data_IF_498223667300
#
_entry.id   IF_498223667300
#
_cell.length_a   1.000
_cell.length_b   1.000
_cell.length_c   1.000
_cell.angle_alpha   90.00
_cell.angle_beta   90.00
_cell.angle_gamma   90.00
#
_symmetry.space_group_name_H-M   'P 1'
#
loop_
_entity.id
_entity.type
_entity.pdbx_description
1 polymer ?
#
# COMPACT_ATOMS: atom_id res chain seq x y z
N UNK A 1 15.35 24.95 -30.54
CA UNK A 1 16.61 24.84 -29.69
C UNK A 1 17.21 23.57 -30.52
N UNK A 2 18.51 23.94 -30.27
CA UNK A 2 19.61 23.38 -30.79
C UNK A 2 20.43 22.56 -29.47
N UNK A 3 20.88 21.01 -29.70
CA UNK A 3 21.50 20.53 -28.60
C UNK A 3 22.48 20.48 -27.57
N UNK A 4 22.70 21.68 -28.07
CA UNK A 4 24.49 22.18 -27.36
C UNK A 4 23.54 23.49 -26.07
N UNK A 5 22.65 24.19 -26.88
CA UNK A 5 21.22 25.31 -26.12
C UNK A 5 20.84 24.71 -25.38
N UNK A 6 20.51 23.73 -25.31
CA UNK A 6 19.32 22.59 -24.59
C UNK A 6 20.36 22.30 -23.53
N UNK A 7 21.66 21.14 -23.68
CA UNK A 7 22.36 21.21 -22.67
C UNK A 7 22.58 22.07 -21.69
N UNK A 8 23.52 23.10 -22.16
CA UNK A 8 23.24 24.67 -21.09
C UNK A 8 22.45 25.27 -20.17
N UNK A 9 21.16 24.98 -20.88
CA UNK A 9 19.68 25.51 -19.83
C UNK A 9 19.38 24.21 -19.16
N UNK A 10 19.62 23.12 -19.89
CA UNK A 10 19.38 22.12 -18.59
C UNK A 10 20.24 22.07 -17.38
N UNK A 11 21.53 22.28 -17.59
CA UNK A 11 22.68 22.53 -16.66
C UNK A 11 22.17 23.54 -15.49
N UNK A 12 21.81 24.88 -16.48
CA UNK A 12 21.57 25.42 -15.14
C UNK A 12 20.33 25.36 -14.52
N UNK A 13 19.15 24.57 -15.09
CA UNK A 13 17.93 24.33 -14.57
C UNK A 13 17.95 23.53 -13.35
N UNK A 14 19.04 22.56 -13.48
CA UNK A 14 19.20 21.66 -12.61
C UNK A 14 19.87 22.33 -11.70
N UNK A 15 21.22 22.89 -11.80
CA UNK A 15 21.76 23.45 -10.42
C UNK A 15 20.83 24.82 -9.48
N UNK A 16 19.71 25.49 -10.17
CA UNK A 16 19.21 26.12 -9.47
C UNK A 16 17.36 25.46 -9.81
N UNK A 17 17.22 24.42 -9.18
CA UNK A 17 16.25 23.83 -9.25
C UNK A 17 15.87 23.68 -7.53
N UNK A 18 15.11 24.53 -7.26
CA UNK A 18 14.56 24.36 -5.62
C UNK A 18 13.25 24.12 -5.31
N UNK A 19 12.79 23.72 -4.57
CA UNK A 19 11.28 23.72 -4.03
C UNK A 19 10.97 24.86 -3.84
N UNK A 20 9.16 25.23 -3.75
CA UNK A 20 8.97 26.34 -3.21
C UNK A 20 9.24 27.22 -2.10
N UNK A 21 9.79 26.21 -1.13
CA UNK A 21 10.01 26.56 0.00
C UNK A 21 11.58 27.03 0.24
N UNK A 22 12.44 26.84 -1.17
CA UNK A 22 13.72 27.06 -1.22
C UNK A 22 14.35 26.06 -1.16
N UNK A 23 14.52 25.09 -0.65
CA UNK A 23 15.17 24.15 0.20
C UNK A 23 15.08 22.98 -1.25
N UNK A 24 15.99 22.53 -1.11
CA UNK A 24 16.89 21.45 -2.56
C UNK A 24 15.68 20.09 -2.30
N UNK A 25 15.29 20.04 -3.78
CA UNK A 25 15.03 18.22 -3.77
C UNK A 25 15.44 17.47 -3.37
N UNK A 26 15.11 16.12 -3.13
CA UNK A 26 15.46 14.95 -2.97
C UNK A 26 16.23 14.36 -4.32
N UNK A 27 17.32 13.69 -4.46
CA UNK A 27 17.85 13.30 -5.46
C UNK A 27 17.04 12.61 -6.38
N UNK A 28 16.15 11.68 -5.76
CA UNK A 28 15.27 11.17 -6.69
C UNK A 28 14.23 12.01 -7.41
N UNK A 29 13.54 13.09 -6.67
CA UNK A 29 12.74 13.98 -7.18
C UNK A 29 13.25 14.67 -8.48
N UNK A 30 14.73 14.87 -8.58
CA UNK A 30 15.76 15.60 -9.34
C UNK A 30 14.92 14.59 -10.61
N UNK A 31 15.77 13.80 -10.34
CA UNK A 31 15.64 12.55 -11.88
C UNK A 31 14.40 12.63 -12.05
N UNK A 32 13.15 12.26 -11.55
CA UNK A 32 11.73 12.23 -11.91
C UNK A 32 11.53 13.45 -12.85
N UNK A 33 11.95 15.12 -12.12
CA UNK A 33 11.75 16.19 -13.00
C UNK A 33 12.39 16.31 -14.48
N UNK A 34 13.74 15.39 -14.43
CA UNK A 34 14.44 15.13 -15.66
C UNK A 34 13.52 13.92 -16.37
N UNK A 35 13.30 12.98 -16.44
CA UNK A 35 12.15 11.91 -16.62
C UNK A 35 10.60 12.73 -17.18
N UNK A 36 10.55 13.62 -16.46
CA UNK A 36 9.31 14.57 -17.09
C UNK A 36 9.60 15.11 -18.03
N UNK A 37 10.72 16.00 -18.06
CA UNK A 37 11.41 17.14 -19.23
C UNK A 37 10.93 15.76 -20.71
N UNK A 38 11.72 14.74 -20.34
CA UNK A 38 11.84 13.53 -21.88
C UNK A 38 10.61 13.33 -21.93
N UNK A 39 9.60 13.11 -20.94
CA UNK A 39 7.97 12.77 -21.21
C UNK A 39 6.96 13.90 -22.27
N UNK A 40 7.81 15.11 -22.01
CA UNK A 40 6.88 15.92 -22.51
C UNK A 40 7.34 16.37 -23.79
N UNK A 41 8.74 16.19 -24.23
CA UNK A 41 9.54 16.63 -25.20
C UNK A 41 8.74 15.30 -25.88
N UNK A 42 8.81 13.82 -25.63
CA UNK A 42 8.29 13.09 -26.58
C UNK A 42 6.70 13.32 -27.00
N UNK A 43 5.72 13.88 -26.00
CA UNK A 43 4.56 14.71 -26.39
C UNK A 43 4.42 15.45 -27.65
N UNK A 44 5.67 16.24 -27.46
CA UNK A 44 5.36 17.08 -28.47
C UNK A 44 6.32 16.49 -29.77
N UNK A 45 6.36 15.53 -30.01
CA UNK A 45 6.96 15.39 -31.12
C UNK A 45 8.64 15.13 -31.34
N UNK A 46 9.01 15.90 -30.42
CA UNK A 46 10.67 15.41 -30.13
C UNK A 46 11.30 14.29 -29.82
N UNK A 47 11.56 13.51 -30.30
CA UNK A 47 12.23 12.38 -30.00
C UNK A 47 13.67 12.22 -30.24
N UNK A 48 14.98 12.63 -30.87
CA UNK A 48 15.98 12.72 -31.29
C UNK A 48 16.75 13.36 -29.68
N UNK A 49 15.90 13.97 -29.40
CA UNK A 49 16.49 14.72 -27.43
C UNK A 49 16.45 14.41 -26.63
N UNK A 50 17.66 12.99 -26.51
CA UNK A 50 17.40 11.68 -25.45
C UNK A 50 18.09 12.46 -24.27
N UNK A 51 18.42 13.28 -23.58
CA UNK A 51 19.23 13.87 -22.80
C UNK A 51 19.68 12.64 -21.81
N UNK A 52 18.99 11.49 -21.29
CA UNK A 52 19.64 10.70 -20.55
C UNK A 52 20.05 9.46 -20.75
N UNK A 53 20.41 9.56 -22.53
CA UNK A 53 20.53 8.59 -23.38
C UNK A 53 21.72 8.59 -23.59
N UNK A 54 22.87 7.53 -22.63
CA UNK A 54 24.29 7.52 -22.30
C UNK A 54 24.87 7.38 -23.76
N UNK A 55 24.27 6.99 -25.03
CA UNK A 55 24.71 6.77 -26.57
C UNK A 55 24.63 8.25 -27.28
N UNK A 56 23.76 9.07 -26.59
CA UNK A 56 24.20 10.70 -27.16
C UNK A 56 25.16 11.69 -26.16
N UNK A 57 26.56 12.05 -26.97
CA UNK A 57 27.34 12.91 -26.52
C UNK A 57 26.91 13.76 -26.55
N UNK A 58 26.01 14.18 -26.83
CA UNK A 58 25.72 15.92 -27.06
C UNK A 58 25.26 16.55 -25.35
N UNK A 59 25.12 14.89 -25.30
CA UNK A 59 24.16 15.63 -23.43
C UNK A 59 25.15 15.12 -21.98
N UNK A 60 26.30 14.41 -22.70
CA UNK A 60 27.34 14.59 -21.80
C UNK A 60 27.70 15.50 -20.61
N UNK A 61 27.86 16.74 -20.82
CA UNK A 61 28.18 17.80 -19.92
C UNK A 61 26.70 17.49 -18.69
N UNK A 62 25.41 17.59 -19.89
CA UNK A 62 24.57 17.41 -18.58
C UNK A 62 24.40 16.70 -18.00
N UNK A 63 24.40 15.05 -18.23
CA UNK A 63 24.59 13.57 -17.43
C UNK A 63 25.59 14.39 -16.12
N UNK A 64 27.13 14.70 -16.11
CA UNK A 64 27.93 14.96 -15.66
C UNK A 64 27.27 15.87 -14.22
N UNK A 65 26.53 17.05 -14.68
CA UNK A 65 26.06 18.14 -13.86
C UNK A 65 24.97 17.35 -12.84
N UNK A 66 24.08 16.32 -13.79
CA UNK A 66 23.28 15.83 -12.83
C UNK A 66 23.51 14.51 -11.98
N UNK A 67 24.88 13.77 -12.41
CA UNK A 67 25.21 13.14 -11.29
C UNK A 67 26.05 13.96 -10.45
N UNK A 68 27.04 14.93 -10.66
CA UNK A 68 27.63 15.65 -9.39
C UNK A 68 26.27 16.11 -8.46
N UNK A 69 25.25 16.88 -8.83
CA UNK A 69 24.21 17.36 -8.43
C UNK A 69 23.76 16.13 -7.27
N UNK A 70 23.42 15.13 -7.87
CA UNK A 70 22.90 14.07 -6.99
C UNK A 70 23.57 13.45 -6.00
N UNK A 71 25.01 13.36 -6.33
CA UNK A 71 26.07 12.38 -5.73
C UNK A 71 26.13 14.02 -4.12
N UNK A 72 26.41 15.22 -4.84
CA UNK A 72 25.96 16.34 -3.41
C UNK A 72 24.43 15.99 -2.60
N UNK A 73 23.30 16.03 -3.33
CA UNK A 73 22.44 15.80 -2.95
C UNK A 73 22.73 14.79 -1.58
N UNK A 74 23.15 13.28 -2.33
CA UNK A 74 23.27 12.52 -1.49
C UNK A 74 24.17 12.21 0.00
N UNK A 75 25.43 13.30 -0.11
CA UNK A 75 26.31 13.84 1.06
C UNK A 75 25.70 14.34 2.01
N UNK A 76 24.80 15.30 1.41
CA UNK A 76 24.02 16.11 2.28
C UNK A 76 22.48 15.25 3.09
N UNK A 77 22.44 13.86 2.45
CA UNK A 77 21.75 12.84 3.58
C UNK A 77 20.15 13.30 2.68
N UNK A 78 20.22 14.01 1.66
CA UNK A 78 19.03 14.38 1.44
C UNK A 78 18.39 13.25 0.18
N UNK A 79 17.78 12.31 0.70
CA UNK A 79 17.36 11.01 -0.24
C UNK A 79 17.74 9.57 0.77
N UNK A 80 18.26 9.29 1.24
CA UNK A 80 19.10 8.40 1.76
C UNK A 80 17.97 8.08 2.92
N UNK A 81 17.13 8.65 3.46
CA UNK A 81 16.42 8.31 4.49
C UNK A 81 14.69 8.10 3.38
N UNK A 82 14.64 6.76 3.59
CA UNK A 82 13.47 5.89 3.06
C UNK A 82 12.92 5.93 4.93
N UNK A 83 11.65 6.72 4.44
CA UNK A 83 10.89 6.59 5.75
C UNK A 83 10.42 4.71 5.83
N UNK A 84 11.28 4.35 6.20
CA UNK A 84 10.56 2.95 6.62
C UNK A 84 9.61 2.82 7.60
N UNK A 85 8.37 2.64 7.79
CA UNK A 85 7.45 2.27 8.69
C UNK A 85 7.60 1.07 9.82
N UNK A 86 7.44 1.08 10.75
CA UNK A 86 7.27 0.63 11.66
C UNK A 86 6.38 -0.67 12.03
N UNK A 87 6.56 -2.05 11.52
CA UNK A 87 5.53 -3.00 11.92
C UNK A 87 4.69 -2.53 13.27
N UNK A 88 3.42 -3.03 12.96
CA UNK A 88 2.88 -2.93 14.23
C UNK A 88 3.17 -4.49 14.59
N UNK A 89 3.63 -4.29 15.90
CA UNK A 89 3.61 -5.28 16.70
C UNK A 89 3.23 -6.09 17.56
N UNK A 90 3.63 -7.28 18.28
CA UNK A 90 2.21 -8.00 18.86
C UNK A 90 1.85 -7.29 20.06
N UNK A 91 2.52 -6.38 20.99
CA UNK A 91 2.12 -5.27 21.70
C UNK A 91 1.55 -4.59 21.46
N UNK A 92 1.33 -3.75 20.23
CA UNK A 92 0.77 -2.67 19.57
C UNK A 92 -0.30 -3.15 19.39
N UNK A 93 -0.75 -4.42 19.11
CA UNK A 93 -1.99 -5.14 19.02
C UNK A 93 -2.45 -6.00 20.06
N UNK A 94 -2.18 -6.23 20.91
CA UNK A 94 -2.52 -6.32 21.95
C UNK A 94 -3.05 -5.13 22.64
N UNK A 95 -2.38 -3.53 22.88
CA UNK A 95 -2.95 -2.09 23.06
C UNK A 95 -4.32 -2.00 22.12
N UNK A 96 -4.16 -2.14 21.05
CA UNK A 96 -5.29 -2.18 20.01
C UNK A 96 -6.61 -2.97 20.81
N UNK A 97 -6.63 -4.27 21.25
CA UNK A 97 -7.10 -4.57 21.65
C UNK A 97 -7.66 -4.48 22.96
N UNK A 98 -7.07 -3.89 23.99
CA UNK A 98 -6.69 -3.45 25.32
C UNK A 98 -7.81 -2.02 25.61
N UNK A 99 -7.58 -1.49 24.17
CA UNK A 99 -8.19 -0.25 24.13
C UNK A 99 -9.68 -0.36 23.75
N UNK A 100 -10.11 -1.68 23.15
CA UNK A 100 -10.92 -1.68 23.01
C UNK A 100 -11.41 -0.80 21.21
N UNK A 101 -10.35 -0.52 20.04
CA UNK A 101 -10.34 -0.10 18.79
C UNK A 101 -10.64 -1.72 18.52
N UNK A 102 -10.35 -2.56 18.38
CA UNK A 102 -10.60 -3.86 18.28
C UNK A 102 -12.28 -4.46 18.89
N UNK A 103 -13.07 -4.58 18.38
CA UNK A 103 -14.38 -5.15 19.05
C UNK A 103 -15.62 -5.06 18.16
N UNK A 104 -16.06 -5.64 19.00
CA UNK A 104 -17.76 -5.49 18.24
C UNK A 104 -18.87 -4.79 19.02
N UNK A 105 -17.88 -3.40 19.54
CA UNK A 105 -18.92 -2.24 20.11
C UNK A 105 -19.39 -1.52 18.92
N UNK A 106 -19.32 -1.42 17.65
CA UNK A 106 -19.52 -0.72 16.79
C UNK A 106 -19.39 -1.25 15.03
N UNK A 107 -20.12 -0.90 14.22
CA UNK A 107 -19.64 -1.26 13.18
C UNK A 107 -18.56 -0.69 12.42
N UNK A 108 -17.68 0.57 13.29
CA UNK A 108 -16.73 0.86 12.79
C UNK A 108 -15.06 0.34 13.37
N UNK A 109 -15.52 -0.01 14.57
CA UNK A 109 -14.91 -1.10 15.31
C UNK A 109 -14.55 -2.33 14.62
N UNK A 110 -15.85 -2.87 14.24
CA UNK A 110 -15.69 -4.36 13.55
C UNK A 110 -15.10 -3.73 11.82
N UNK A 111 -15.28 -2.94 11.31
CA UNK A 111 -14.50 -2.39 9.96
C UNK A 111 -13.19 -2.51 10.30
N UNK A 112 -12.78 -1.83 11.60
CA UNK A 112 -10.96 -1.40 12.00
C UNK A 112 -10.39 -2.79 11.68
N UNK A 113 -11.11 -4.03 12.83
CA UNK A 113 -10.93 -5.28 12.84
C UNK A 113 -10.24 -5.97 11.94
N UNK A 114 -11.43 -6.48 10.86
CA UNK A 114 -11.48 -6.86 9.53
C UNK A 114 -10.53 -6.05 8.69
N UNK A 115 -10.65 -4.42 8.33
CA UNK A 115 -9.34 -4.41 7.68
C UNK A 115 -7.86 -4.19 7.62
N UNK A 116 -7.01 -4.35 9.61
CA UNK A 116 -6.42 -4.99 9.96
C UNK A 116 -5.84 -6.11 9.95
N UNK A 117 -6.74 -7.34 9.85
CA UNK A 117 -6.77 -8.39 9.93
C UNK A 117 -6.31 -9.23 7.92
N UNK A 118 -7.45 -7.82 7.24
CA UNK A 118 -6.85 -8.38 5.70
C UNK A 118 -5.48 -7.86 5.11
N UNK A 119 -4.78 -6.72 5.74
CA UNK A 119 -3.58 -6.41 5.75
C UNK A 119 -2.32 -7.53 6.38
N UNK A 120 -2.59 -8.42 7.47
CA UNK A 120 -2.31 -8.87 8.40
C UNK A 120 -2.41 -10.22 7.63
N UNK A 121 -3.56 -11.00 7.33
CA UNK A 121 -3.78 -12.55 6.73
C UNK A 121 -3.63 -13.02 5.53
N UNK A 122 -3.67 -11.67 4.77
CA UNK A 122 -4.32 -11.73 3.15
C UNK A 122 -2.90 -11.06 2.42
N UNK A 123 -2.36 -10.05 3.37
CA UNK A 123 -1.16 -9.31 2.81
C UNK A 123 -1.47 -8.52 1.64
N UNK A 124 -3.09 -7.80 2.24
CA UNK A 124 -3.82 -6.77 1.20
C UNK A 124 -2.68 -5.48 1.58
N UNK A 125 -2.34 -4.33 0.67
CA UNK A 125 -1.70 -3.42 0.79
C UNK A 125 -2.04 -2.43 -0.08
N UNK A 126 -2.67 -2.93 -1.23
CA UNK A 126 -2.91 -1.79 -2.54
C UNK A 126 -3.88 -0.83 -1.84
N UNK A 127 -3.76 0.29 -2.11
CA UNK A 127 -5.11 1.84 -1.79
C UNK A 127 -6.06 0.88 -3.03
N UNK A 128 -5.79 0.64 -4.24
CA UNK A 128 -6.68 -0.10 -5.36
C UNK A 128 -7.41 -1.40 -5.04
N UNK A 129 -6.47 -2.08 -4.37
CA UNK A 129 -7.07 -3.90 -3.72
C UNK A 129 -7.84 -3.88 -2.71
N UNK A 130 -7.76 -2.85 -1.86
CA UNK A 130 -8.44 -3.06 -0.95
C UNK A 130 -9.99 -2.18 -1.64
N UNK A 131 -10.12 -0.89 -2.23
CA UNK A 131 -11.22 -0.29 -2.67
C UNK A 131 -11.75 -1.39 -3.84
N UNK A 132 -11.29 -2.15 -4.52
CA UNK A 132 -11.77 -3.51 -5.66
C UNK A 132 -12.13 -4.50 -4.82
N UNK A 133 -11.72 -4.60 -3.66
CA UNK A 133 -12.45 -5.77 -3.12
C UNK A 133 -13.82 -6.23 -2.55
N UNK A 134 -14.42 -7.53 -2.86
CA UNK A 134 -16.10 -7.94 -2.79
C UNK A 134 -16.04 -8.92 -1.69
N UNK A 135 -16.86 -8.78 -1.04
CA UNK A 135 -17.28 -9.29 -0.09
C UNK A 135 -17.38 -11.19 -0.82
N UNK A 136 -17.61 -11.20 -1.97
CA UNK A 136 -17.56 -12.46 -2.38
C UNK A 136 -16.23 -13.48 -2.82
N UNK A 137 -14.94 -12.43 -2.26
CA UNK A 137 -14.13 -12.91 -2.29
C UNK A 137 -13.10 -13.78 -1.12
N UNK A 138 -14.27 -13.57 -0.15
CA UNK A 138 -14.53 -14.59 1.28
C UNK A 138 -15.35 -15.56 1.33
N UNK A 139 -14.83 -16.64 1.69
CA UNK A 139 -15.05 -17.58 1.67
C UNK A 139 -14.90 -18.13 3.48
N UNK A 140 -16.31 -18.61 4.44
CA UNK A 140 -15.79 -19.24 5.54
C UNK A 140 -16.45 -20.45 5.59
N UNK A 141 -15.72 -21.52 5.65
CA UNK A 141 -15.52 -22.70 5.97
C UNK A 141 -15.24 -23.99 6.73
N UNK A 142 -15.64 -24.94 6.98
CA UNK A 142 -15.72 -25.87 8.43
C UNK A 142 -15.05 -27.01 7.63
N UNK A 143 -13.38 -27.44 7.97
CA UNK A 143 -12.91 -28.32 7.50
C UNK A 143 -12.63 -29.65 8.88
N UNK A 144 -12.04 -30.55 8.21
CA UNK A 144 -11.94 -31.43 9.62
C UNK A 144 -10.71 -30.48 10.59
N UNK A 145 -9.84 -30.10 10.25
CA UNK A 145 -8.77 -29.09 11.03
C UNK A 145 -9.84 -28.48 11.75
N UNK A 146 -10.59 -27.49 11.74
CA UNK A 146 -11.67 -26.51 12.05
C UNK A 146 -12.00 -25.72 11.32
N UNK A 147 -12.91 -24.14 11.65
CA UNK A 147 -13.24 -23.44 10.60
C UNK A 147 -11.80 -22.64 10.54
N UNK A 148 -12.31 -22.37 8.42
CA UNK A 148 -10.89 -21.39 8.21
C UNK A 148 -12.15 -19.83 7.76
N UNK A 149 -11.14 -19.15 6.70
CA UNK A 149 -11.21 -17.91 5.92
C UNK A 149 -10.38 -18.34 4.96
N UNK A 150 -11.33 -18.19 3.56
CA UNK A 150 -10.58 -18.11 2.09
C UNK A 150 -10.58 -17.04 1.86
N UNK A 151 -9.50 -16.51 1.16
CA UNK A 151 -9.74 -15.39 -0.05
C UNK A 151 -8.95 -15.82 -1.18
N UNK A 152 -9.70 -15.53 -1.75
CA UNK A 152 -9.61 -15.73 -3.56
C UNK A 152 -9.70 -14.01 -3.79
N UNK A 153 -8.28 -13.93 -4.19
CA UNK A 153 -7.01 -12.67 -4.84
C UNK A 153 -8.32 -12.67 -6.56
N UNK A 154 -8.52 -11.46 -6.84
CA UNK A 154 -8.80 -11.20 -8.09
C UNK A 154 -7.20 -10.27 -8.36
N UNK A 155 -7.33 -10.71 -9.81
CA UNK A 155 -5.79 -10.01 -10.29
C UNK A 155 -5.88 -9.14 -10.84
N UNK A 156 -5.55 -7.50 -10.00
CA UNK A 156 -5.65 -5.84 -9.68
C UNK A 156 -4.29 -5.60 -10.71
N UNK A 157 -3.37 -5.93 -10.56
CA UNK A 157 -1.86 -4.68 -10.83
C UNK A 157 -1.37 -4.96 -11.97
N UNK A 158 -0.73 -6.69 -12.31
CA UNK A 158 0.37 -7.08 -12.93
C UNK A 158 0.04 -7.66 -14.49
N UNK A 159 -1.60 -7.62 -14.63
CA UNK A 159 -2.44 -8.40 -15.29
C UNK A 159 -2.70 -7.83 -17.04
N UNK A 160 -1.93 -7.80 -17.73
CA UNK A 160 -1.93 -7.06 -19.47
C UNK A 160 -2.75 -7.72 -19.93
N UNK A 161 -3.19 -8.95 -19.41
CA UNK A 161 -3.84 -10.03 -20.39
C UNK A 161 -2.84 -10.64 -21.46
N UNK A 162 -3.05 -11.92 -21.90
CA UNK A 162 -2.28 -12.89 -22.88
C UNK A 162 -2.00 -14.03 -23.15
N UNK A 163 -1.35 -14.57 -23.46
CA UNK A 163 -0.78 -15.79 -23.86
C UNK A 163 0.28 -16.23 -22.89
N UNK A 164 0.81 -15.25 -22.50
CA UNK A 164 2.12 -15.52 -21.84
C UNK A 164 1.57 -15.56 -19.98
N UNK A 165 0.62 -15.08 -19.83
CA UNK A 165 0.29 -15.39 -18.67
C UNK A 165 -1.17 -16.46 -18.02
N UNK A 166 -1.36 -17.28 -18.71
CA UNK A 166 -2.31 -18.81 -19.23
C UNK A 166 -1.75 -19.43 -17.37
N UNK A 167 -0.54 -19.48 -16.74
CA UNK A 167 -0.31 -19.99 -15.88
C UNK A 167 -0.37 -19.74 -14.32
N UNK A 168 -0.83 -18.05 -14.65
CA UNK A 168 -1.02 -17.26 -13.08
C UNK A 168 -1.85 -17.57 -11.93
N UNK A 169 -1.59 -18.80 -11.08
CA UNK A 169 -2.71 -18.71 -10.45
C UNK A 169 -3.25 -17.28 -9.27
N UNK A 170 -4.35 -17.38 -9.45
CA UNK A 170 -5.18 -16.46 -8.13
C UNK A 170 -4.46 -16.74 -6.67
N UNK A 171 -4.06 -15.91 -5.75
CA UNK A 171 -3.57 -15.39 -4.16
C UNK A 171 -4.93 -16.78 -3.91
N UNK A 172 -4.92 -17.27 -3.67
CA UNK A 172 -6.21 -18.49 -2.54
C UNK A 172 -4.80 -18.77 -1.82
N UNK A 173 -5.95 -18.11 -0.34
CA UNK A 173 -5.09 -18.06 1.14
C UNK A 173 -6.12 -18.43 1.98
N UNK A 174 -5.81 -19.50 2.74
CA UNK A 174 -6.70 -19.97 3.85
C UNK A 174 -5.80 -19.49 4.76
N UNK A 175 -6.73 -19.07 5.92
CA UNK A 175 -6.48 -19.19 7.49
C UNK A 175 -7.33 -20.27 8.40
N UNK A 176 -6.58 -20.68 9.43
CA UNK A 176 -7.80 -21.69 9.98
C UNK A 176 -7.39 -21.29 11.80
N UNK A 177 -8.21 -21.19 12.03
CA UNK A 177 -9.31 -20.35 13.70
C UNK A 177 -7.82 -21.20 14.06
N UNK A 178 -7.33 -20.29 14.91
CA UNK A 178 -6.75 -20.74 16.52
C UNK A 178 -7.27 -21.03 17.74
N UNK A 179 -8.92 -20.70 17.77
CA UNK A 179 -9.66 -21.25 18.72
C UNK A 179 -9.36 -19.78 19.72
N UNK A 180 -10.30 -20.04 20.89
CA UNK A 180 -10.17 -18.37 21.83
C UNK A 180 -11.39 -17.71 21.64
N UNK A 181 -10.94 -16.96 22.53
CA UNK A 181 -12.02 -15.82 22.56
C UNK A 181 -11.89 -14.57 21.62
N UNK A 182 -10.72 -14.67 20.66
CA UNK A 182 -10.68 -13.40 19.84
C UNK A 182 -10.50 -13.96 18.51
N UNK A 183 -11.51 -15.20 18.51
CA UNK A 183 -11.34 -15.94 16.96
C UNK A 183 -11.74 -14.87 15.88
N UNK A 184 -11.06 -14.56 15.31
CA UNK A 184 -10.94 -13.85 13.82
C UNK A 184 -12.15 -14.22 12.44
N UNK A 185 -12.36 -14.99 13.20
CA UNK A 185 -13.86 -15.86 11.77
C UNK A 185 -14.62 -15.01 12.08
N UNK A 186 -14.81 -15.51 13.59
CA UNK A 186 -16.21 -15.34 14.04
C UNK A 186 -16.49 -13.13 13.38
N UNK A 187 -15.34 -12.88 13.54
CA UNK A 187 -15.28 -10.87 13.32
C UNK A 187 -15.45 -10.95 11.71
N UNK A 188 -14.84 -11.43 10.76
CA UNK A 188 -14.98 -11.97 9.43
C UNK A 188 -16.27 -12.21 8.89
N UNK A 189 -17.40 -13.67 9.99
CA UNK A 189 -18.24 -14.01 9.77
C UNK A 189 -19.65 -12.67 10.00
N UNK A 190 -19.64 -12.23 10.79
CA UNK A 190 -20.26 -10.86 11.42
C UNK A 190 -20.49 -9.92 10.56
N UNK A 191 -19.13 -9.59 10.07
CA UNK A 191 -18.76 -8.22 9.18
C UNK A 191 -19.19 -8.87 7.53
N UNK A 192 -19.31 -9.74 6.95
CA UNK A 192 -19.86 -10.34 5.81
C UNK A 192 -21.59 -10.61 5.66
N UNK A 193 -22.02 -10.73 7.12
CA UNK A 193 -23.32 -10.94 7.32
C UNK A 193 -24.30 -9.38 7.18
N UNK A 194 -23.29 -8.43 8.65
CA UNK A 194 -24.08 -7.43 8.22
C UNK A 194 -23.56 -6.53 6.67
N UNK A 195 -22.84 -6.60 6.09
CA UNK A 195 -22.41 -5.96 4.77
C UNK A 195 -23.12 -6.74 3.51
N UNK A 196 -23.20 -7.95 3.35
CA UNK A 196 -23.97 -8.68 2.39
C UNK A 196 -22.85 -8.78 1.45
N UNK A 197 -23.88 -9.14 0.31
CA UNK A 197 -23.02 -9.52 -1.27
C UNK A 197 -22.28 -7.76 -1.71
N UNK A 198 -21.35 -7.84 -2.33
CA UNK A 198 -20.87 -6.79 -3.32
C UNK A 198 -19.70 -6.27 -2.57
N UNK A 199 -19.24 -4.50 -3.03
CA UNK A 199 -17.91 -4.27 -2.01
C UNK A 199 -17.69 -4.39 -0.69
N UNK A 200 -16.74 -4.48 -0.91
CA UNK A 200 -16.28 -5.03 0.58
C UNK A 200 -16.56 -3.79 1.61
N UNK A 201 -15.58 -2.98 1.59
CA UNK A 201 -15.65 -1.66 2.38
C UNK A 201 -16.70 -0.47 2.10
N UNK A 202 -18.20 -0.68 3.03
CA UNK A 202 -18.92 0.45 2.84
C UNK A 202 -18.98 1.34 4.13
N UNK A 203 -19.58 2.23 4.33
CA UNK A 203 -19.79 3.21 5.06
C UNK A 203 -20.34 2.74 6.25
N UNK A 204 -19.77 2.90 7.84
CA UNK A 204 -20.91 2.37 8.66
C UNK A 204 -21.63 2.91 9.06
N UNK A 205 -22.91 2.37 9.23
CA UNK A 205 -24.18 3.07 9.89
C UNK A 205 -24.26 3.11 11.20
N UNK A 206 -24.71 4.55 12.13
CA UNK A 206 -24.85 4.31 13.03
C UNK A 206 -25.88 3.17 13.72
N UNK A 207 -26.14 2.66 14.95
CA UNK A 207 -27.11 1.12 15.25
C UNK A 207 -28.19 2.23 15.42
N UNK A 208 -29.28 1.66 14.78
CA UNK A 208 -30.70 2.43 14.29
C UNK A 208 -31.63 1.22 14.71
N UNK A 209 -32.18 0.77 15.55
CA UNK A 209 -33.09 -0.49 15.93
C UNK A 209 -32.25 -2.10 16.48
N UNK A 210 -32.93 -2.99 16.01
CA UNK A 210 -32.04 -4.17 16.65
C UNK A 210 -31.60 -4.99 16.11
N UNK A 211 -30.74 -3.98 14.84
CA UNK A 211 -29.76 -4.68 13.77
C UNK A 211 -28.08 -4.33 14.63
N UNK A 212 -27.82 -5.14 14.84
CA UNK A 212 -26.27 -4.78 15.81
C UNK A 212 -24.78 -3.84 14.97
N UNK A 213 -24.92 -4.37 13.62
CA UNK A 213 -24.47 -3.73 12.84
C UNK A 213 -24.63 -3.60 11.21
N UNK A 214 -24.45 -2.32 10.96
CA UNK A 214 -25.09 -2.15 9.54
C UNK A 214 -24.33 -1.00 8.71
N UNK A 215 -23.80 -1.40 7.73
CA UNK A 215 -23.86 -0.59 6.17
C UNK A 215 -24.20 -0.03 5.69
N UNK A 216 -24.09 0.97 4.71
CA UNK A 216 -24.92 1.50 4.02
C UNK A 216 -24.45 1.05 2.27
N UNK A 217 -25.57 1.57 1.07
CA UNK A 217 -24.64 1.28 -0.01
C UNK A 217 -23.75 1.46 -0.65
N UNK A 218 -22.90 2.88 0.15
CA UNK A 218 -22.23 3.46 -0.36
C UNK A 218 -20.97 2.96 -0.14
N UNK A 219 -19.88 2.86 -1.00
CA UNK A 219 -18.59 2.35 -1.08
C UNK A 219 -18.07 3.52 -0.12
N UNK A 220 -17.15 2.90 0.49
CA UNK A 220 -15.91 4.06 1.34
C UNK A 220 -14.70 4.42 0.53
N UNK A 221 -14.64 6.14 0.22
CA UNK A 221 -13.60 7.13 -0.56
C UNK A 221 -12.32 6.08 0.09
N UNK A 222 -11.74 6.33 -1.67
CA UNK A 222 -10.46 5.55 -1.54
C UNK A 222 -9.14 6.37 -0.30
N UNK A 223 -9.75 7.96 0.18
CA UNK A 223 -9.10 8.81 0.49
C UNK A 223 -9.08 8.08 2.77
N UNK A 224 -10.43 8.04 2.14
CA UNK A 224 -11.01 7.61 4.03
C UNK A 224 -10.25 5.92 3.95
N UNK A 225 -9.94 4.90 2.95
CA UNK A 225 -9.67 3.85 3.40
C UNK A 225 -7.94 4.08 3.66
N UNK A 226 -7.50 4.56 2.85
CA UNK A 226 -6.07 5.01 2.92
C UNK A 226 -6.00 5.58 5.02
N UNK A 227 -7.05 6.31 5.23
CA UNK A 227 -6.68 7.16 6.70
C UNK A 227 -7.05 5.73 7.89
N UNK A 228 -7.90 4.79 7.34
CA UNK A 228 -8.14 4.00 8.12
C UNK A 228 -6.86 3.74 9.19
N UNK A 229 -5.74 2.89 8.43
CA UNK A 229 -4.76 2.39 9.47
C UNK A 229 -4.26 3.69 10.25
N UNK A 230 -4.52 5.09 9.70
CA UNK A 230 -3.55 5.85 10.84
C UNK A 230 -5.07 6.34 11.58
N UNK A 231 -6.08 6.12 11.79
CA UNK A 231 -7.24 6.43 12.79
C UNK A 231 -7.09 5.38 13.84
N UNK A 232 -6.79 4.31 13.30
CA UNK A 232 -6.80 2.88 14.35
C UNK A 232 -5.04 3.21 15.05
N UNK A 233 -4.38 2.82 14.47
CA UNK A 233 -3.35 3.53 15.49
C UNK A 233 -3.54 4.80 16.59
N UNK A 234 -3.76 6.18 16.07
CA UNK A 234 -4.42 7.15 16.97
C UNK A 234 -5.25 6.73 18.09
N UNK A 235 -6.69 6.04 17.79
CA UNK A 235 -7.44 5.73 18.77
C UNK A 235 -6.61 4.41 19.16
N UNK A 236 -5.68 3.64 19.26
CA UNK A 236 -5.35 2.48 20.04
C UNK A 236 -3.64 3.63 20.68
N UNK A 237 -3.74 4.22 20.25
CA UNK A 237 -2.22 5.39 21.74
C UNK A 237 -0.98 5.13 21.09
N UNK A 238 -0.69 4.37 19.97
CA UNK A 238 0.00 4.05 19.47
C UNK A 238 0.55 5.08 18.65
N UNK A 239 1.98 6.12 19.29
CA UNK A 239 2.01 7.36 19.04
C UNK A 239 3.72 6.96 18.20
N UNK A 240 3.59 7.53 16.91
CA UNK A 240 4.64 7.00 15.70
C UNK A 240 4.24 7.73 14.48
N UNK A 241 4.93 8.60 14.27
CA UNK A 241 4.72 9.46 13.39
C UNK A 241 5.05 8.62 11.64
N UNK A 242 3.82 8.63 10.78
CA UNK A 242 3.49 7.99 9.83
C UNK A 242 3.32 6.92 9.64
N UNK A 243 1.85 6.40 10.59
CA UNK A 243 0.75 4.93 10.74
C UNK A 243 0.36 4.90 9.29
N UNK A 244 0.53 5.31 8.23
CA UNK A 244 0.11 5.55 7.09
C UNK A 244 1.20 4.14 6.17
N UNK A 245 2.02 3.97 6.60
CA UNK A 245 2.59 2.94 6.07
C UNK A 245 3.04 1.45 6.71
N UNK A 246 2.81 1.95 8.11
CA UNK A 246 3.21 0.25 8.97
C UNK A 246 2.46 -1.15 8.26
N UNK A 247 1.63 -0.72 7.26
CA UNK A 247 0.81 -1.63 6.40
C UNK A 247 1.80 -2.64 5.39
N UNK A 248 3.31 -1.96 5.37
CA UNK A 248 3.78 -2.77 4.40
C UNK A 248 4.89 -3.74 5.13
N UNK A 249 4.85 -3.88 6.46
CA UNK A 249 6.09 -5.23 6.76
C UNK A 249 5.00 -5.74 8.04
N UNK A 250 3.79 -5.95 8.08
CA UNK A 250 2.95 -7.23 8.99
C UNK A 250 3.05 -8.48 8.60
N UNK A 251 4.21 -9.18 7.66
CA UNK A 251 4.35 -10.22 7.25
C UNK A 251 5.62 -10.28 7.08
N UNK A 252 6.48 -9.83 7.98
CA UNK A 252 7.97 -10.71 7.62
C UNK A 252 8.38 -11.14 8.82
N UNK A 253 7.84 -11.31 9.41
CA UNK A 253 8.00 -12.11 11.04
C UNK A 253 7.15 -13.85 11.04
N UNK A 254 6.00 -14.01 10.03
CA UNK A 254 5.72 -15.98 10.01
C UNK A 254 6.98 -16.35 8.69
N UNK A 255 7.65 -16.33 9.51
CA UNK A 255 8.25 -17.81 8.98
C UNK A 255 7.14 -18.80 8.62
N UNK A 256 7.27 -19.93 7.85
CA UNK A 256 6.89 -21.01 7.71
C UNK A 256 7.93 -21.81 8.32
N UNK A 257 7.17 -22.22 9.61
CA UNK A 257 7.15 -22.99 10.27
C UNK A 257 7.63 -24.27 9.52
N UNK A 258 8.75 -24.79 9.02
CA UNK A 258 9.07 -26.04 8.25
C UNK A 258 9.40 -26.57 9.17
N UNK A 259 7.87 -27.22 9.08
CA UNK A 259 7.58 -28.97 10.72
C UNK A 259 8.63 -29.72 9.19
N UNK A 260 9.80 -30.22 9.88
CA UNK A 260 10.63 -31.49 10.01
C UNK A 260 9.70 -32.52 9.24
N UNK A 261 9.81 -33.06 7.82
CA UNK A 261 9.28 -34.78 8.11
C UNK A 261 11.00 -34.96 7.44
N UNK A 262 11.48 -35.69 9.15
CA UNK A 262 12.28 -36.87 8.75
C UNK A 262 11.34 -38.21 8.57
N UNK A 263 11.93 -38.61 7.18
CA UNK A 263 12.39 -40.21 7.01
C UNK A 263 13.82 -40.23 6.75
#
# INVERSE_FOLDING_TARGET
MDAESMDFWLQQFIMEAKKKKGGDYPSKSLYYIVCGLIRHLRDMNVNDKHFLDEKDGRFAPFRRVLDAKIKDLLSKGLGTKTRKADPISHEDEELLWVNGVFGKSSATTLQYIVFYYNCKLFGLRGREEHRNLDCDQFEIDIDSTGKLIGFMGRNNKTFKGGLGHMQLANKDIKHYSQGGPRCIIAYFEEYLKAVGSGTFYRKPLNMIGKDRFRYGKSVLGVNKLHGLMRELCTKGGLLGHDSFRKTHLCNRNLEPTRSFKRR
#
